data_IF_979566420991
#
_entry.id   IF_979566420991
#
_cell.length_a   1.000
_cell.length_b   1.000
_cell.length_c   1.000
_cell.angle_alpha   90.00
_cell.angle_beta   90.00
_cell.angle_gamma   90.00
#
_symmetry.space_group_name_H-M   'P 1'
#
loop_
_entity.id
_entity.type
_entity.pdbx_description
1 polymer ?
#
# COMPACT_ATOMS: atom_id res chain seq x y z
N UNK A 1 16.91 18.73 -9.02
CA UNK A 1 15.26 18.67 -9.18
C UNK A 1 14.92 18.04 -8.19
N UNK A 2 13.66 18.10 -7.60
CA UNK A 2 12.42 17.46 -6.86
C UNK A 2 12.34 15.99 -7.78
N UNK A 3 12.30 14.83 -6.96
CA UNK A 3 12.27 13.86 -7.58
C UNK A 3 10.55 13.90 -8.19
N UNK A 4 9.90 13.66 -9.10
CA UNK A 4 8.21 13.59 -9.07
C UNK A 4 7.61 12.68 -8.28
N UNK A 5 6.62 13.46 -7.71
CA UNK A 5 5.63 12.55 -6.92
C UNK A 5 4.65 11.94 -7.21
N UNK A 6 4.59 10.76 -7.64
CA UNK A 6 3.87 9.69 -8.40
C UNK A 6 2.66 9.33 -7.29
N UNK A 7 1.00 9.32 -7.64
CA UNK A 7 0.28 8.88 -6.88
C UNK A 7 -0.38 8.03 -7.76
N UNK A 8 -0.71 6.67 -6.67
CA UNK A 8 -2.15 5.89 -7.37
C UNK A 8 -3.11 5.79 -6.92
N UNK A 9 -4.80 5.63 -7.32
CA UNK A 9 -5.44 5.67 -6.79
C UNK A 9 -6.19 4.75 -7.36
N UNK A 10 -6.93 3.90 -6.13
CA UNK A 10 -7.75 2.70 -6.45
C UNK A 10 -9.36 2.56 -6.15
N UNK A 11 -9.90 2.02 -6.86
CA UNK A 11 -11.63 1.89 -6.82
C UNK A 11 -11.80 0.44 -5.73
N UNK A 12 -12.08 0.64 -4.77
CA UNK A 12 -12.19 -0.68 -3.34
C UNK A 12 -13.60 -0.44 -2.95
N UNK A 13 -14.39 -1.86 -2.36
CA UNK A 13 -15.50 -1.11 -2.08
C UNK A 13 -15.19 -0.72 -0.22
N UNK A 14 -16.26 -0.36 0.42
CA UNK A 14 -15.94 0.43 1.50
C UNK A 14 -15.77 -0.84 2.24
N UNK A 15 -15.98 -2.16 2.20
CA UNK A 15 -15.73 -3.28 3.23
C UNK A 15 -14.00 -3.74 2.78
N UNK A 16 -13.58 -3.58 1.71
CA UNK A 16 -12.37 -3.25 1.56
C UNK A 16 -11.25 -2.08 2.04
N UNK A 17 -12.20 -1.41 1.62
CA UNK A 17 -11.49 0.33 2.65
C UNK A 17 -11.56 0.35 4.04
N UNK A 18 -12.62 -0.56 5.24
CA UNK A 18 -12.60 -0.87 6.33
C UNK A 18 -11.43 -1.52 6.77
N UNK A 19 -11.64 -2.81 5.88
CA UNK A 19 -10.74 -3.59 6.53
C UNK A 19 -8.68 -3.21 6.28
N UNK A 20 -8.69 -2.39 5.00
CA UNK A 20 -7.25 -2.01 5.25
C UNK A 20 -7.26 -0.82 6.19
N UNK A 21 -8.19 -0.08 6.58
CA UNK A 21 -7.85 0.90 7.57
C UNK A 21 -7.49 0.20 9.00
N UNK A 22 -8.44 -0.95 9.36
CA UNK A 22 -8.19 -1.92 10.63
C UNK A 22 -6.93 -2.32 10.62
N UNK A 23 -6.20 -2.58 9.59
CA UNK A 23 -5.02 -3.18 9.64
C UNK A 23 -3.54 -2.36 9.86
N UNK A 24 -4.24 -0.81 9.02
CA UNK A 24 -3.27 -0.08 9.60
C UNK A 24 -3.12 0.35 10.51
N UNK A 25 -4.10 0.25 11.83
CA UNK A 25 -4.24 1.02 13.02
C UNK A 25 -3.48 -0.21 13.85
N UNK A 26 -3.93 -1.68 13.83
CA UNK A 26 -3.23 -2.58 14.41
C UNK A 26 -1.46 -2.82 14.21
N UNK A 27 -1.23 -2.34 12.97
CA UNK A 27 -0.23 -2.08 12.42
C UNK A 27 0.85 -0.80 13.24
N UNK A 28 0.14 0.00 13.63
CA UNK A 28 0.02 1.06 13.70
C UNK A 28 1.19 2.06 12.31
N UNK A 29 0.42 1.90 11.19
CA UNK A 29 1.49 2.01 9.72
C UNK A 29 0.28 2.81 8.78
N UNK A 30 0.58 3.20 8.26
CA UNK A 30 -0.01 4.34 6.79
C UNK A 30 -0.56 3.42 5.70
N UNK A 31 -1.52 3.47 4.94
CA UNK A 31 -1.70 2.95 3.92
C UNK A 31 -0.75 2.62 2.69
N UNK A 32 0.20 3.64 3.25
CA UNK A 32 1.09 4.15 1.66
C UNK A 32 2.10 2.88 2.27
N UNK A 33 2.49 3.07 3.71
CA UNK A 33 3.56 1.98 4.36
C UNK A 33 3.51 0.54 3.93
N UNK A 34 2.01 0.27 4.20
CA UNK A 34 1.26 -1.46 3.52
C UNK A 34 1.51 -1.49 2.25
N UNK A 35 1.71 -0.40 1.23
CA UNK A 35 1.33 -0.63 0.00
C UNK A 35 2.83 -0.62 -0.94
N UNK A 36 3.52 -0.20 -0.01
CA UNK A 36 5.12 -0.06 -0.23
C UNK A 36 5.42 -1.14 -0.31
N UNK A 37 5.32 -1.64 1.09
CA UNK A 37 5.54 -3.07 1.70
C UNK A 37 5.10 -4.20 0.24
N UNK A 38 4.16 -4.35 0.42
CA UNK A 38 3.70 -5.16 -0.57
C UNK A 38 4.32 -4.97 -2.01
N UNK A 39 4.72 -3.97 -2.76
CA UNK A 39 5.63 -3.56 -3.75
C UNK A 39 6.53 -4.01 -3.88
N UNK A 40 7.25 -4.02 -2.66
CA UNK A 40 8.49 -4.91 -2.27
C UNK A 40 9.10 -6.08 -2.09
N UNK A 41 7.59 -6.81 -1.77
CA UNK A 41 7.32 -8.01 -1.76
C UNK A 41 7.21 -8.51 -3.17
N UNK A 42 6.38 -7.93 -4.30
CA UNK A 42 6.05 -8.29 -5.49
C UNK A 42 7.15 -8.25 -6.65
N UNK A 43 8.14 -7.27 -6.17
CA UNK A 43 9.85 -7.08 -6.61
C UNK A 43 10.47 -8.22 -5.80
N UNK A 44 10.06 -8.64 -5.18
CA UNK A 44 11.02 -9.89 -5.02
C UNK A 44 10.23 -11.61 -5.45
N UNK A 45 9.34 -11.62 -5.22
CA UNK A 45 7.94 -12.50 -6.56
C UNK A 45 8.88 -12.59 -7.80
N UNK A 46 9.44 -11.28 -8.26
CA UNK A 46 9.29 -11.11 -10.06
C UNK A 46 10.33 -11.84 -10.37
N UNK A 47 11.53 -11.28 -9.05
CA UNK A 47 13.25 -11.41 -9.38
C UNK A 47 13.50 -13.42 -8.95
N UNK A 48 12.52 -14.36 -8.55
CA UNK A 48 13.09 -15.55 -8.74
C UNK A 48 11.96 -15.86 -9.82
#
# INVERSE_FOLDING_TARGET
MPKPEIFITFRVTEEEKDLLKQYCEQEGRTQTDILREMIRRLKRRLKG
#
